data_IF_161183559057
#
_entry.id   IF_161183559057
#
_cell.length_a   1.000
_cell.length_b   1.000
_cell.length_c   1.000
_cell.angle_alpha   90.00
_cell.angle_beta   90.00
_cell.angle_gamma   90.00
#
_symmetry.space_group_name_H-M   'P 1'
#
loop_
_entity.id
_entity.type
_entity.pdbx_description
1 polymer ?
#
# COMPACT_ATOMS: atom_id res chain seq x y z
N UNK A 1 7.29 13.79 -34.81
CA UNK A 1 6.90 13.98 -32.92
C UNK A 1 5.71 14.14 -32.57
N UNK A 2 4.95 13.72 -31.33
CA UNK A 2 3.23 14.22 -31.58
C UNK A 2 3.82 15.01 -30.10
N UNK A 3 3.08 16.41 -30.18
CA UNK A 3 3.26 17.10 -29.22
C UNK A 3 2.92 16.27 -27.48
N UNK A 4 3.09 16.52 -26.41
CA UNK A 4 2.58 15.44 -25.03
C UNK A 4 2.05 16.68 -24.41
N UNK A 5 0.71 16.79 -24.29
CA UNK A 5 0.03 18.46 -23.60
C UNK A 5 0.05 18.13 -21.75
N UNK A 6 0.21 16.66 -21.53
CA UNK A 6 -0.55 16.39 -20.50
C UNK A 6 0.69 15.23 -20.20
N UNK A 7 0.78 14.96 -18.54
CA UNK A 7 1.50 13.68 -17.65
C UNK A 7 0.90 13.63 -16.88
N UNK A 8 0.45 12.28 -16.54
CA UNK A 8 -0.34 11.81 -15.25
C UNK A 8 1.02 11.50 -14.69
N UNK A 9 1.22 11.28 -13.54
CA UNK A 9 2.55 10.71 -12.65
C UNK A 9 1.60 10.07 -11.70
N UNK A 10 2.05 8.85 -11.62
CA UNK A 10 1.74 7.65 -10.31
C UNK A 10 2.84 8.52 -9.12
N UNK A 11 2.13 8.27 -7.59
CA UNK A 11 2.63 8.48 -6.98
C UNK A 11 3.81 7.38 -6.39
N UNK A 12 4.20 6.27 -5.54
CA UNK A 12 4.62 5.46 -5.55
C UNK A 12 5.36 4.74 -6.58
N UNK A 13 7.06 4.81 -6.51
CA UNK A 13 7.73 4.61 -7.66
C UNK A 13 8.08 5.43 -8.75
N UNK A 14 7.45 5.94 -8.87
CA UNK A 14 7.34 7.29 -10.07
C UNK A 14 7.77 8.66 -9.38
N UNK A 15 7.55 8.91 -8.22
CA UNK A 15 7.71 10.34 -7.70
C UNK A 15 7.95 10.21 -6.28
N UNK A 16 7.83 8.90 -5.36
CA UNK A 16 8.44 8.22 -4.08
C UNK A 16 8.86 6.89 -4.33
N UNK A 17 10.47 6.45 -4.16
CA UNK A 17 10.81 5.04 -4.37
C UNK A 17 10.09 4.37 -2.96
N UNK A 18 9.59 3.15 -2.95
CA UNK A 18 8.60 2.70 -1.63
C UNK A 18 9.81 1.53 -1.39
N UNK A 19 10.36 1.40 -0.42
CA UNK A 19 11.00 0.31 0.61
C UNK A 19 9.68 -0.58 0.98
N UNK A 20 9.68 -1.59 0.38
CA UNK A 20 8.83 -2.90 0.83
C UNK A 20 9.67 -3.44 2.23
N UNK A 21 10.80 -3.60 2.09
CA UNK A 21 11.61 -4.25 3.19
C UNK A 21 11.42 -3.59 4.54
N UNK A 22 11.23 -2.54 4.28
CA UNK A 22 11.22 -1.41 5.68
C UNK A 22 9.38 -1.53 5.89
N UNK A 23 9.14 -1.52 5.39
CA UNK A 23 7.26 -1.88 5.48
C UNK A 23 6.99 -3.14 6.20
N UNK A 24 7.23 -4.08 5.67
CA UNK A 24 7.15 -5.31 6.35
C UNK A 24 7.48 -4.89 7.72
N UNK A 25 9.24 -4.76 7.98
CA UNK A 25 9.63 -4.67 9.18
C UNK A 25 8.84 -3.62 10.04
N UNK A 26 7.99 -2.76 10.30
CA UNK A 26 7.34 -1.91 10.71
C UNK A 26 6.06 -3.05 10.82
N UNK A 27 5.44 -3.42 9.58
CA UNK A 27 4.33 -4.66 10.20
C UNK A 27 4.64 -5.77 10.96
N UNK A 28 5.63 -6.04 11.07
CA UNK A 28 6.63 -7.21 11.99
C UNK A 28 6.65 -6.37 13.47
N UNK A 29 7.04 -5.09 13.52
CA UNK A 29 7.53 -4.25 14.86
C UNK A 29 6.09 -4.24 15.65
N UNK A 30 4.79 -4.45 14.95
CA UNK A 30 3.33 -3.84 15.23
C UNK A 30 2.82 -5.25 15.99
N UNK A 31 3.52 -6.39 15.75
CA UNK A 31 3.31 -7.97 16.20
C UNK A 31 2.97 -8.34 15.07
N UNK A 32 2.94 -7.90 13.09
CA UNK A 32 1.99 -9.12 12.38
C UNK A 32 3.32 -10.12 11.68
N UNK A 33 2.31 -11.30 12.17
CA UNK A 33 3.79 -12.50 12.08
C UNK A 33 4.06 -12.69 10.07
N UNK A 34 2.76 -12.42 9.14
CA UNK A 34 3.02 -13.16 7.91
C UNK A 34 2.88 -11.82 7.13
N UNK A 35 3.54 -11.07 6.67
CA UNK A 35 3.64 -9.73 6.22
C UNK A 35 4.16 -10.04 4.75
N UNK A 36 4.88 -10.59 4.62
CA UNK A 36 5.11 -11.38 3.15
C UNK A 36 4.13 -11.45 2.20
N UNK A 37 2.76 -12.77 2.90
CA UNK A 37 1.84 -13.23 2.42
C UNK A 37 0.58 -11.89 2.02
N UNK A 38 0.31 -10.94 3.01
CA UNK A 38 -0.64 -10.51 3.69
C UNK A 38 -0.51 -8.60 2.66
N UNK A 39 1.26 -8.45 2.19
CA UNK A 39 0.91 -7.16 1.74
C UNK A 39 2.42 -6.67 1.49
N UNK A 40 2.44 -6.87 0.05
CA UNK A 40 3.45 -6.87 -0.80
C UNK A 40 3.70 -6.56 -2.32
N UNK A 41 4.48 -6.31 -3.04
CA UNK A 41 4.63 -5.33 -4.42
C UNK A 41 3.72 -6.66 -5.36
N UNK A 42 2.82 -7.25 -5.53
CA UNK A 42 2.44 -8.33 -6.24
C UNK A 42 0.79 -8.22 -5.47
N UNK A 43 0.48 -8.16 -4.13
CA UNK A 43 -0.39 -8.40 -3.50
C UNK A 43 -1.04 -8.03 -2.21
N UNK A 44 -2.15 -7.50 -1.87
CA UNK A 44 -2.40 -6.87 -0.62
C UNK A 44 -3.63 -7.92 -0.21
N UNK A 45 -4.06 -7.67 1.30
CA UNK A 45 -4.93 -8.45 1.48
C UNK A 45 -6.05 -7.32 1.32
N UNK A 46 -7.65 -8.01 1.48
CA UNK A 46 -8.82 -7.64 1.01
C UNK A 46 -9.02 -5.89 2.12
N UNK A 47 -8.37 -5.75 3.00
CA UNK A 47 -9.10 -4.93 4.29
C UNK A 47 -7.55 -3.56 3.56
N UNK A 48 -6.82 -4.17 3.06
CA UNK A 48 -6.08 -2.82 2.84
C UNK A 48 -7.02 -2.48 1.21
N UNK A 49 -6.93 -3.09 0.35
CA UNK A 49 -7.54 -2.63 -0.56
C UNK A 49 -8.80 -1.83 -0.53
N UNK A 50 -10.05 -2.18 0.83
CA UNK A 50 -10.79 -1.79 1.14
C UNK A 50 -10.63 -0.28 1.66
N UNK A 51 -9.50 -0.06 2.25
CA UNK A 51 -9.22 1.47 2.92
C UNK A 51 -8.64 2.00 1.60
N UNK A 52 -7.78 1.73 0.95
CA UNK A 52 -6.90 2.26 -0.13
C UNK A 52 -8.44 2.81 -1.01
N UNK A 53 -9.04 2.32 -1.62
CA UNK A 53 -10.11 2.92 -1.95
C UNK A 53 -11.40 3.34 -1.21
N UNK A 54 -11.20 3.89 0.26
CA UNK A 54 -11.94 4.61 0.86
C UNK A 54 -13.39 3.94 1.14
N UNK A 55 -13.26 2.59 1.60
CA UNK A 55 -14.62 1.81 1.59
C UNK A 55 -14.70 1.36 3.38
N UNK A 56 -13.40 1.79 3.89
CA UNK A 56 -13.46 1.35 5.53
C UNK A 56 -12.89 3.23 5.61
N UNK A 57 -13.00 3.63 7.33
CA UNK A 57 -12.12 3.97 7.88
C UNK A 57 -11.06 3.38 8.16
N UNK A 58 -10.26 4.85 9.07
CA UNK A 58 -8.68 3.91 9.53
C UNK A 58 -8.79 3.78 11.05
N UNK A 59 -9.78 3.31 11.72
CA UNK A 59 -10.59 3.48 12.94
C UNK A 59 -10.40 2.08 12.03
N UNK A 60 -11.66 1.58 11.35
CA UNK A 60 -12.14 0.20 10.90
C UNK A 60 -10.78 -0.67 10.20
N UNK A 61 -9.95 -0.32 9.78
CA UNK A 61 -9.00 -0.75 9.28
C UNK A 61 -8.36 -0.98 10.27
N UNK A 62 -8.10 -0.28 11.64
CA UNK A 62 -7.04 -1.21 12.54
C UNK A 62 -7.68 -1.79 13.47
N UNK A 63 -8.95 -1.67 13.97
CA UNK A 63 -9.74 -2.40 14.63
C UNK A 63 -10.47 -3.33 14.68
N UNK A 64 -10.45 -4.04 13.18
CA UNK A 64 -10.85 -5.06 12.27
C UNK A 64 -10.80 -6.79 13.17
N UNK A 65 -11.49 -7.00 14.37
CA UNK A 65 -11.48 -8.18 14.78
C UNK A 65 -11.35 -9.38 14.13
#
# INVERSE_FOLDING_TARGET
>A
MQKIENIILDYGNVIFMIDFARVHEAFISLGIKNVYGFFGHRAQGSIFDAFDRGEISASEFRDAN
#
